data_IF_797668205729
#
_entry.id   IF_797668205729
#
_cell.length_a   1.000
_cell.length_b   1.000
_cell.length_c   1.000
_cell.angle_alpha   90.00
_cell.angle_beta   90.00
_cell.angle_gamma   90.00
#
_symmetry.space_group_name_H-M   'P 1'
#
loop_
_entity.id
_entity.type
_entity.pdbx_description
1 polymer ?
#
# COMPACT_ATOMS: atom_id res chain seq x y z
N UNK A 1 -35.13 -1.21 42.16
CA UNK A 1 -35.58 0.74 41.41
C UNK A 1 -33.74 0.49 41.24
N UNK A 2 -32.56 0.43 42.64
CA UNK A 2 -31.46 0.81 42.28
C UNK A 2 -30.26 -0.28 41.68
N UNK A 3 -30.81 -1.27 41.72
CA UNK A 3 -30.16 -2.50 41.09
C UNK A 3 -30.29 -2.11 39.02
N UNK A 4 -31.70 -1.29 39.13
CA UNK A 4 -31.76 -1.59 37.19
C UNK A 4 -31.17 0.39 36.77
N UNK A 5 -30.99 1.02 37.99
CA UNK A 5 -30.58 2.13 37.55
C UNK A 5 -28.68 1.98 37.56
N UNK A 6 -28.17 1.36 38.11
CA UNK A 6 -27.14 0.97 38.13
C UNK A 6 -26.57 0.21 36.51
N UNK A 7 -27.33 -1.02 36.14
CA UNK A 7 -27.68 -1.62 34.77
C UNK A 7 -27.34 -0.69 33.87
N UNK A 8 -28.32 0.26 33.52
CA UNK A 8 -28.73 1.26 32.43
C UNK A 8 -27.29 2.07 32.80
N UNK A 9 -26.88 2.68 33.48
CA UNK A 9 -25.23 3.25 33.68
C UNK A 9 -24.38 2.29 33.06
N UNK A 10 -23.85 1.02 33.08
CA UNK A 10 -23.09 0.27 33.03
C UNK A 10 -23.35 0.21 31.51
N UNK A 11 -24.68 -0.19 30.87
CA UNK A 11 -24.70 -0.48 29.45
C UNK A 11 -24.34 0.54 28.48
N UNK A 12 -25.04 2.52 29.12
CA UNK A 12 -24.20 3.22 28.41
C UNK A 12 -23.05 3.09 28.34
N UNK A 13 -21.79 2.88 29.45
CA UNK A 13 -20.75 3.10 29.73
C UNK A 13 -20.37 1.90 28.42
N UNK A 14 -20.71 0.83 28.43
CA UNK A 14 -20.41 0.12 27.51
C UNK A 14 -20.94 0.12 25.99
N UNK A 15 -21.50 0.24 25.87
CA UNK A 15 -22.06 1.33 24.73
C UNK A 15 -20.91 2.53 24.30
N UNK A 16 -20.73 3.51 24.94
CA UNK A 16 -19.85 4.76 24.43
C UNK A 16 -18.50 3.71 24.34
N UNK A 17 -17.91 2.98 25.04
CA UNK A 17 -16.77 2.62 25.35
C UNK A 17 -16.61 1.47 23.78
N UNK A 18 -17.57 0.89 23.55
CA UNK A 18 -17.80 0.53 22.34
C UNK A 18 -17.74 1.16 20.91
N UNK A 19 -18.23 2.43 20.89
CA UNK A 19 -18.40 3.52 20.17
C UNK A 19 -17.03 3.82 19.73
N UNK A 20 -16.39 4.19 21.28
CA UNK A 20 -15.12 4.90 20.77
C UNK A 20 -14.06 4.31 20.22
N UNK A 21 -13.92 2.78 20.62
CA UNK A 21 -13.00 2.21 19.99
C UNK A 21 -12.96 1.97 18.53
N UNK A 22 -14.30 1.58 18.02
CA UNK A 22 -14.47 1.55 16.67
C UNK A 22 -13.68 2.84 16.31
N UNK A 23 -13.97 3.99 16.34
CA UNK A 23 -13.87 5.23 16.27
C UNK A 23 -12.22 4.97 15.79
N UNK A 24 -11.54 4.71 17.19
CA UNK A 24 -10.11 4.56 17.04
C UNK A 24 -9.68 3.46 15.86
N UNK A 25 -10.25 2.58 16.02
CA UNK A 25 -9.73 1.61 14.90
C UNK A 25 -9.80 1.84 13.10
N UNK A 26 -11.40 2.51 13.03
CA UNK A 26 -11.44 3.27 12.03
C UNK A 26 -10.49 4.76 11.35
N UNK A 27 -9.85 4.92 12.43
CA UNK A 27 -9.01 6.35 12.45
C UNK A 27 -7.27 5.46 12.11
N UNK A 28 -7.18 4.79 13.03
CA UNK A 28 -6.02 3.91 12.30
C UNK A 28 -5.47 3.49 11.30
N UNK A 29 -6.93 2.87 10.89
CA UNK A 29 -6.81 1.67 9.82
C UNK A 29 -7.06 2.71 8.28
N UNK A 30 -7.86 4.08 8.76
CA UNK A 30 -7.40 5.04 7.56
C UNK A 30 -6.22 5.71 7.43
N UNK A 31 -5.84 5.94 8.44
CA UNK A 31 -4.25 6.48 8.43
C UNK A 31 -3.28 5.85 8.25
N UNK A 32 -3.11 4.39 7.96
CA UNK A 32 -1.87 3.68 7.70
C UNK A 32 -2.35 3.25 6.44
N UNK A 33 -3.72 3.11 5.49
CA UNK A 33 -4.29 3.17 4.38
C UNK A 33 -3.54 4.75 3.54
N UNK A 34 -3.58 5.93 4.26
CA UNK A 34 -3.63 7.28 3.62
C UNK A 34 -1.62 6.94 3.49
N UNK A 35 -1.12 6.89 4.18
CA UNK A 35 0.10 6.48 4.42
C UNK A 35 0.88 5.56 3.21
N UNK A 36 0.31 4.72 3.54
CA UNK A 36 0.54 3.64 2.27
C UNK A 36 0.53 3.99 0.89
N UNK A 37 -1.06 4.38 0.65
CA UNK A 37 -1.43 5.48 -0.43
C UNK A 37 -0.28 6.52 -1.14
N UNK A 38 -0.21 6.93 -0.12
CA UNK A 38 1.16 8.42 -0.14
C UNK A 38 2.30 8.22 -0.63
N UNK A 39 2.71 6.91 -0.01
CA UNK A 39 4.15 6.67 -0.03
C UNK A 39 4.13 5.97 -1.42
N UNK A 40 3.39 4.87 -2.06
CA UNK A 40 3.18 4.25 -3.17
C UNK A 40 2.97 5.24 -4.63
N UNK A 41 2.31 6.15 -4.38
CA UNK A 41 1.81 6.98 -5.46
C UNK A 41 2.82 7.66 -5.46
N UNK A 42 3.54 8.41 -4.53
CA UNK A 42 5.35 8.85 -4.45
C UNK A 42 6.68 8.15 -5.48
N UNK A 43 6.52 7.21 -4.96
CA UNK A 43 7.65 6.41 -5.54
C UNK A 43 7.43 6.30 -7.04
N UNK A 44 5.86 6.08 -7.22
CA UNK A 44 5.81 5.41 -8.50
C UNK A 44 5.85 6.94 -9.43
N UNK A 45 5.43 7.97 -9.04
CA UNK A 45 6.14 9.51 -10.03
C UNK A 45 7.19 9.46 -10.25
N UNK A 46 8.04 8.98 -8.99
CA UNK A 46 9.82 9.41 -9.07
C UNK A 46 10.44 8.23 -10.11
N UNK A 47 9.73 6.94 -10.16
CA UNK A 47 9.85 5.89 -11.12
C UNK A 47 9.36 6.61 -12.27
N UNK A 48 8.36 6.59 -12.26
CA UNK A 48 7.89 7.45 -13.80
C UNK A 48 8.54 8.08 -14.54
N UNK A 49 8.92 9.31 -14.13
CA UNK A 49 10.14 10.17 -14.49
C UNK A 49 11.86 9.90 -14.71
N UNK A 50 12.02 8.96 -13.79
CA UNK A 50 13.28 8.53 -13.86
C UNK A 50 13.26 7.56 -15.08
N UNK A 51 12.16 6.41 -15.85
CA UNK A 51 12.02 5.46 -16.46
C UNK A 51 12.13 6.93 -17.90
N UNK A 52 11.02 8.37 -17.75
CA UNK A 52 10.81 8.66 -19.27
C UNK A 52 12.46 9.90 -19.22
N UNK A 53 13.51 9.84 -18.54
CA UNK A 53 13.79 10.80 -18.30
C UNK A 53 15.38 9.63 -19.03
N UNK A 54 15.46 8.39 -18.54
CA UNK A 54 16.49 7.44 -18.53
C UNK A 54 16.65 6.50 -19.12
N UNK A 55 15.07 5.99 -19.58
CA UNK A 55 15.03 4.20 -19.54
C UNK A 55 14.31 4.31 -20.88
N UNK A 56 13.30 5.20 -21.35
CA UNK A 56 12.63 5.29 -22.93
C UNK A 56 13.82 5.09 -23.86
N UNK A 57 13.16 4.56 -24.96
CA UNK A 57 13.73 4.30 -26.05
C UNK A 57 12.70 4.54 -27.44
N UNK A 58 13.26 5.20 -28.71
CA UNK A 58 12.55 4.93 -29.69
C UNK A 58 11.45 5.71 -29.27
N UNK A 59 11.13 6.76 -28.70
CA UNK A 59 9.80 7.41 -28.55
C UNK A 59 8.85 6.42 -27.72
N UNK A 60 8.76 5.43 -27.60
CA UNK A 60 8.19 4.66 -26.76
C UNK A 60 7.62 5.57 -25.25
N UNK A 61 6.58 4.78 -24.82
CA UNK A 61 5.97 5.30 -23.70
C UNK A 61 6.65 4.62 -22.23
N UNK A 62 6.40 5.42 -21.51
CA UNK A 62 6.97 5.17 -19.90
C UNK A 62 6.63 3.77 -19.47
N UNK A 63 4.60 3.52 -19.79
CA UNK A 63 4.09 2.38 -19.72
C UNK A 63 4.82 0.71 -20.41
N UNK A 64 5.29 1.29 -21.64
CA UNK A 64 6.01 0.32 -22.72
C UNK A 64 7.57 0.00 -22.03
N UNK A 65 8.20 1.03 -22.10
CA UNK A 65 9.80 1.02 -21.69
C UNK A 65 9.59 -0.03 -20.42
N UNK A 66 8.50 0.20 -19.01
CA UNK A 66 8.48 -0.09 -18.48
C UNK A 66 8.62 -2.18 -18.29
N UNK A 67 7.44 -2.24 -18.96
CA UNK A 67 7.21 -3.68 -19.63
C UNK A 67 8.67 -4.48 -20.39
N UNK A 68 8.82 -3.35 -21.10
CA UNK A 68 10.08 -4.30 -21.61
C UNK A 68 11.18 -4.39 -21.02
N UNK A 69 11.57 -3.33 -20.14
CA UNK A 69 12.87 -3.27 -18.64
C UNK A 69 12.77 -4.76 -17.88
N UNK A 70 11.25 -5.08 -17.61
CA UNK A 70 10.46 -6.41 -16.95
C UNK A 70 11.01 -7.14 -17.86
N UNK A 71 10.52 -7.51 -19.00
CA UNK A 71 11.08 -8.71 -19.77
C UNK A 71 12.56 -8.46 -19.58
N UNK A 72 13.40 -7.76 -20.26
CA UNK A 72 14.37 -7.65 -20.13
C UNK A 72 15.13 -8.46 -18.81
N UNK A 73 14.76 -8.01 -17.54
CA UNK A 73 15.34 -8.43 -16.19
C UNK A 73 14.73 -10.21 -16.30
N UNK A 74 14.10 -10.45 -16.55
CA UNK A 74 13.81 -11.96 -16.34
C UNK A 74 14.11 -12.65 -17.97
N UNK A 75 15.03 -12.56 -18.60
CA UNK A 75 15.64 -12.89 -19.63
C UNK A 75 16.96 -13.07 -18.88
N UNK A 76 17.77 -11.73 -18.44
CA UNK A 76 19.01 -12.15 -17.48
C UNK A 76 19.08 -12.39 -16.58
N UNK A 77 17.84 -12.76 -15.51
CA UNK A 77 17.87 -13.58 -14.46
C UNK A 77 17.80 -15.54 -14.45
N UNK A 78 17.19 -15.33 -16.36
CA UNK A 78 17.08 -17.09 -16.43
C UNK A 78 18.34 -17.53 -17.05
N UNK A 79 19.39 -16.36 -17.89
CA UNK A 79 21.22 -16.24 -18.15
C UNK A 79 21.51 -17.16 -17.00
N UNK A 80 21.25 -15.88 -15.74
CA UNK A 80 22.36 -15.86 -14.69
C UNK A 80 21.78 -17.28 -14.23
N UNK A 81 20.66 -18.01 -13.89
CA UNK A 81 20.31 -19.16 -13.57
C UNK A 81 20.97 -20.22 -14.06
N UNK A 82 21.22 -20.10 -16.09
CA UNK A 82 22.09 -21.09 -16.93
C UNK A 82 23.17 -21.39 -16.29
N UNK A 83 23.81 -20.29 -16.33
CA UNK A 83 25.08 -20.14 -15.97
C UNK A 83 25.66 -20.40 -14.89
N UNK A 84 24.82 -20.43 -13.78
CA UNK A 84 25.35 -21.15 -12.48
C UNK A 84 24.78 -22.47 -12.12
N UNK A 85 24.29 -23.00 -13.50
CA UNK A 85 24.25 -24.79 -13.52
C UNK A 85 25.34 -25.36 -14.52
N UNK A 86 26.42 -24.49 -14.87
CA UNK A 86 27.28 -25.05 -16.21
C UNK A 86 28.68 -25.27 -15.02
#
# INVERSE_FOLDING_TARGET
MAKSKLVAANKKIADKVVGIYKKIEDGVVGGYKKIEGSAVSGFNKISDKFVDAYLTRDGETVEEAKERLKAEQRVREGNDIEQARE
#
